data_IF_633345863894
#
_entry.id   IF_633345863894
#
_cell.length_a   1.000
_cell.length_b   1.000
_cell.length_c   1.000
_cell.angle_alpha   90.00
_cell.angle_beta   90.00
_cell.angle_gamma   90.00
#
_symmetry.space_group_name_H-M   'P 1'
#
loop_
_entity.id
_entity.type
_entity.pdbx_description
1 polymer ?
#
# COMPACT_ATOMS: atom_id res chain seq x y z
N UNK A 1 -24.57 -5.41 -21.92
CA UNK A 1 -23.66 -4.94 -23.88
C UNK A 1 -22.27 -4.17 -23.31
N UNK A 2 -21.55 -4.93 -22.52
CA UNK A 2 -20.20 -3.74 -21.92
C UNK A 2 -19.49 -5.15 -21.37
N UNK A 3 -19.51 -6.30 -21.31
CA UNK A 3 -18.75 -7.55 -20.95
C UNK A 3 -18.25 -8.39 -21.90
N UNK A 4 -17.50 -7.53 -23.56
CA UNK A 4 -16.77 -8.23 -24.58
C UNK A 4 -15.94 -7.09 -25.05
N UNK A 5 -14.29 -7.27 -24.64
CA UNK A 5 -13.76 -7.10 -25.36
C UNK A 5 -12.28 -6.95 -24.37
N UNK A 6 -11.52 -7.34 -25.16
CA UNK A 6 -9.80 -7.39 -24.58
C UNK A 6 -9.53 -8.98 -24.19
N UNK A 7 -10.07 -10.21 -24.16
CA UNK A 7 -9.18 -11.04 -24.12
C UNK A 7 -9.60 -11.67 -25.15
N UNK A 8 -8.55 -11.63 -26.07
CA UNK A 8 -8.82 -12.26 -27.63
C UNK A 8 -6.85 -13.00 -27.28
N UNK A 9 -6.60 -13.73 -27.29
CA UNK A 9 -5.59 -14.49 -27.91
C UNK A 9 -3.82 -14.55 -27.31
N UNK A 10 -3.44 -14.68 -26.32
CA UNK A 10 -2.17 -15.15 -26.06
C UNK A 10 -2.41 -16.50 -25.65
N UNK A 11 -1.58 -17.78 -26.05
CA UNK A 11 -1.51 -19.21 -25.72
C UNK A 11 -0.10 -18.86 -25.29
N UNK A 12 0.26 -19.46 -24.30
CA UNK A 12 1.39 -20.62 -23.90
C UNK A 12 1.65 -20.06 -22.15
N UNK A 13 1.58 -21.34 -20.77
CA UNK A 13 2.29 -21.30 -20.11
C UNK A 13 2.13 -20.41 -18.79
N UNK A 14 1.34 -19.29 -18.87
CA UNK A 14 1.12 -18.83 -17.94
C UNK A 14 0.70 -18.92 -16.84
N UNK A 15 1.08 -18.93 -15.18
CA UNK A 15 0.45 -19.06 -14.10
C UNK A 15 -0.24 -17.85 -13.35
N UNK A 16 -1.72 -17.88 -14.12
CA UNK A 16 -2.55 -16.94 -13.50
C UNK A 16 -2.19 -16.92 -12.11
N UNK A 17 -1.82 -15.72 -11.97
CA UNK A 17 -1.61 -15.19 -10.35
C UNK A 17 -2.61 -14.36 -10.71
N UNK A 18 -3.65 -14.02 -9.87
CA UNK A 18 -4.68 -13.43 -9.91
C UNK A 18 -3.74 -12.45 -8.99
N UNK A 19 -3.34 -11.03 -8.99
CA UNK A 19 -2.92 -9.94 -8.45
C UNK A 19 -4.56 -9.57 -8.13
N UNK A 20 -5.15 -9.85 -7.11
CA UNK A 20 -6.11 -9.16 -6.65
C UNK A 20 -5.48 -8.05 -6.15
N UNK A 21 -5.52 -6.93 -7.01
CA UNK A 21 -4.84 -5.72 -6.18
C UNK A 21 -6.34 -4.78 -5.00
N UNK A 22 -6.02 -5.24 -3.66
CA UNK A 22 -7.54 -5.36 -2.65
C UNK A 22 -7.19 -3.78 -2.10
N UNK A 23 -5.87 -3.07 -2.75
CA UNK A 23 -6.27 -1.40 -2.11
C UNK A 23 -6.85 -0.57 -2.71
N UNK A 24 -8.06 -0.44 -1.45
CA UNK A 24 -9.45 0.76 -1.85
C UNK A 24 -8.83 1.75 -1.07
N UNK A 25 -9.09 3.01 -1.93
CA UNK A 25 -8.62 4.30 -1.41
C UNK A 25 -10.05 4.53 -0.46
N UNK A 26 -9.73 5.34 0.69
CA UNK A 26 -10.64 6.31 1.40
C UNK A 26 -11.76 7.06 0.46
N UNK A 27 -13.04 6.20 1.01
CA UNK A 27 -13.56 7.54 0.50
C UNK A 27 -14.49 8.67 1.37
N UNK A 28 -13.51 9.36 1.32
CA UNK A 28 -13.30 10.74 2.14
C UNK A 28 -14.80 11.22 1.93
N UNK A 29 -15.04 11.50 3.44
CA UNK A 29 -16.21 12.60 3.81
C UNK A 29 -15.86 13.76 4.64
N UNK A 30 -16.19 14.94 5.02
CA UNK A 30 -16.02 15.97 5.95
C UNK A 30 -16.73 15.37 7.15
N UNK A 31 -15.68 15.17 8.12
CA UNK A 31 -15.98 15.50 9.53
C UNK A 31 -16.06 16.35 9.98
N UNK A 32 -16.35 16.36 11.26
CA UNK A 32 -16.49 18.41 12.29
C UNK A 32 -15.12 19.00 12.33
N UNK A 33 -14.01 18.43 12.75
CA UNK A 33 -12.45 18.91 12.97
C UNK A 33 -11.69 17.68 11.84
N UNK A 34 -11.85 16.69 10.86
CA UNK A 34 -11.19 15.55 9.90
C UNK A 34 -12.02 15.16 8.79
N UNK A 35 -11.32 14.54 8.18
CA UNK A 35 -12.25 13.76 7.25
C UNK A 35 -12.51 12.14 8.00
N UNK A 36 -13.49 11.32 7.62
CA UNK A 36 -14.21 10.31 7.74
C UNK A 36 -13.84 9.17 6.48
N UNK A 37 -13.46 7.90 6.22
CA UNK A 37 -13.55 7.28 5.49
C UNK A 37 -15.27 6.14 5.59
N UNK A 38 -15.69 6.34 4.35
CA UNK A 38 -17.33 5.85 4.07
C UNK A 38 -16.96 4.42 4.05
N UNK A 39 -17.85 3.42 4.52
CA UNK A 39 -17.65 2.21 4.19
C UNK A 39 -19.36 1.73 4.39
N UNK A 40 -19.57 0.65 3.94
CA UNK A 40 -20.76 0.18 3.21
C UNK A 40 -20.80 -1.37 3.19
N UNK A 41 -21.64 -2.38 2.90
CA UNK A 41 -21.57 -3.78 2.99
C UNK A 41 -20.63 -4.71 2.16
N UNK A 42 -20.25 -3.87 0.97
CA UNK A 42 -18.71 -4.12 -0.51
C UNK A 42 -18.16 -3.03 -0.61
N UNK A 43 -17.65 -2.04 0.38
CA UNK A 43 -16.70 -1.08 -0.04
C UNK A 43 -16.41 -0.44 1.57
N UNK A 44 -14.84 -0.41 2.04
CA UNK A 44 -14.37 -0.12 2.57
C UNK A 44 -12.59 0.16 2.39
N UNK A 45 -12.11 0.83 2.59
CA UNK A 45 -10.46 1.17 2.49
C UNK A 45 -10.03 0.29 3.33
N UNK A 46 -8.85 -0.21 2.62
CA UNK A 46 -7.80 -1.23 3.39
C UNK A 46 -6.41 -0.78 2.81
N UNK A 47 -5.34 -1.84 3.13
CA UNK A 47 -4.23 -1.97 3.10
C UNK A 47 -3.48 -2.88 2.47
N UNK A 48 -2.99 -3.03 1.51
CA UNK A 48 -2.21 -4.07 0.83
C UNK A 48 -1.13 -4.91 2.34
N UNK A 49 -1.40 -5.60 1.70
CA UNK A 49 0.03 -6.43 2.67
C UNK A 49 1.22 -5.99 2.89
N UNK A 50 1.51 -5.75 4.10
CA UNK A 50 2.53 -5.03 4.62
C UNK A 50 4.12 -6.55 4.34
N UNK A 51 4.79 -6.04 3.34
CA UNK A 51 5.45 -6.97 2.88
C UNK A 51 6.88 -6.27 3.43
N UNK A 52 8.14 -6.97 3.47
CA UNK A 52 9.24 -6.85 4.68
C UNK A 52 9.76 -6.44 3.73
N UNK A 53 10.62 -5.08 4.15
CA UNK A 53 11.15 -3.97 3.50
C UNK A 53 12.81 -4.73 3.13
N UNK A 54 13.63 -4.59 1.88
CA UNK A 54 15.02 -4.07 2.24
C UNK A 54 15.69 -3.84 3.04
N UNK A 55 16.87 -4.62 3.75
CA UNK A 55 17.90 -3.83 4.82
C UNK A 55 17.71 -2.34 4.45
N UNK A 56 17.99 -1.28 4.94
CA UNK A 56 18.10 0.40 4.90
C UNK A 56 17.07 0.64 4.48
N UNK A 57 15.85 0.10 4.11
CA UNK A 57 14.82 0.97 3.80
C UNK A 57 13.48 1.01 5.02
N UNK A 58 12.56 1.91 4.89
CA UNK A 58 11.57 1.67 5.89
C UNK A 58 9.86 2.20 5.11
N UNK A 59 9.30 1.50 4.73
CA UNK A 59 7.70 1.83 4.37
C UNK A 59 7.40 2.82 5.49
N UNK A 60 7.07 3.74 5.26
CA UNK A 60 6.33 4.74 5.90
C UNK A 60 4.50 4.98 5.70
N UNK A 61 3.78 4.76 6.49
CA UNK A 61 2.35 5.51 6.28
C UNK A 61 1.83 6.47 7.09
N UNK A 62 1.84 7.68 6.45
CA UNK A 62 0.99 8.64 7.22
C UNK A 62 -0.51 9.18 6.93
N UNK A 63 -1.19 9.47 8.36
CA UNK A 63 -2.13 9.89 8.09
C UNK A 63 -2.10 11.01 8.88
N UNK A 64 -3.29 12.34 8.39
CA UNK A 64 -3.49 13.60 8.16
C UNK A 64 -4.58 14.40 8.76
N UNK A 65 -4.84 15.18 9.67
CA UNK A 65 -5.77 15.86 9.79
C UNK A 65 -6.63 16.41 8.68
N UNK A 66 -5.89 16.75 7.26
CA UNK A 66 -6.37 16.97 6.45
C UNK A 66 -7.22 15.99 5.32
N UNK A 67 -6.46 14.90 5.90
CA UNK A 67 -7.08 13.77 4.79
C UNK A 67 -6.35 12.50 4.70
N UNK A 68 -5.12 12.53 4.89
CA UNK A 68 -4.37 11.40 4.16
C UNK A 68 -5.01 10.44 5.01
N UNK A 69 -4.65 9.42 4.35
CA UNK A 69 -5.17 7.65 5.05
C UNK A 69 -4.41 6.85 4.24
N UNK A 70 -3.29 6.38 5.26
CA UNK A 70 -2.37 5.33 4.72
C UNK A 70 -1.87 5.99 3.92
N UNK A 71 -1.21 6.97 3.41
CA UNK A 71 -0.54 7.86 2.60
C UNK A 71 0.68 7.29 3.17
N UNK A 72 1.39 6.10 1.58
CA UNK A 72 2.65 5.45 1.58
C UNK A 72 3.70 6.26 0.59
N UNK A 73 4.83 5.81 1.85
CA UNK A 73 6.21 6.72 1.28
C UNK A 73 7.27 5.57 1.79
N UNK A 74 8.29 6.00 1.02
CA UNK A 74 9.42 4.77 1.27
C UNK A 74 10.56 5.92 1.83
N UNK A 75 11.36 5.57 2.80
CA UNK A 75 12.58 6.33 3.09
C UNK A 75 13.95 4.89 3.18
N UNK A 76 14.90 5.88 3.18
CA UNK A 76 16.05 4.80 3.33
C UNK A 76 17.29 5.73 3.77
N UNK A 77 17.71 4.91 5.01
CA UNK A 77 18.86 4.94 5.22
C UNK A 77 19.89 5.20 4.99
N UNK A 78 20.29 6.33 5.35
CA UNK A 78 22.08 6.83 4.26
C UNK A 78 23.25 7.18 4.91
N UNK A 79 22.92 5.97 6.29
CA UNK A 79 24.16 6.00 7.03
C UNK A 79 24.09 4.83 7.50
N UNK A 80 24.79 3.47 7.11
CA UNK A 80 25.10 2.31 8.29
C UNK A 80 26.03 2.46 8.90
N UNK A 81 25.33 2.35 10.04
CA UNK A 81 26.75 1.86 11.10
C UNK A 81 27.11 0.97 10.85
N UNK A 82 28.41 0.40 10.91
CA UNK A 82 28.77 -1.08 10.32
C UNK A 82 29.11 -1.23 12.25
N UNK A 83 28.37 -2.94 12.05
CA UNK A 83 28.04 -3.64 13.16
C UNK A 83 29.16 -4.09 13.81
N UNK A 84 29.82 -4.03 13.27
CA UNK A 84 31.47 -4.94 13.37
C UNK A 84 31.86 -4.21 14.70
N UNK A 85 31.52 -2.50 15.02
CA UNK A 85 32.60 -1.91 16.17
C UNK A 85 31.77 -1.29 17.30
N UNK A 86 30.52 -1.70 17.21
CA UNK A 86 28.90 -1.31 18.26
C UNK A 86 29.65 -2.33 19.60
N UNK A 87 30.21 -3.57 19.70
CA UNK A 87 31.10 -4.26 20.70
C UNK A 87 32.17 -3.89 21.76
N UNK A 88 32.58 -2.51 21.45
CA UNK A 88 34.05 -2.24 21.94
C UNK A 88 34.21 -1.05 22.24
N UNK A 89 32.90 -0.78 23.41
CA UNK A 89 32.83 0.42 24.45
C UNK A 89 31.83 0.06 25.83
#
# INVERSE_FOLDING_TARGET
>A
EQLRSKYSKFRSTLRLVMVIDCKHECASRKGKDSVYCVCNATYCDDLDPITKQPVGNILSYQTSQSGDRFKESQLKFTKQIDHDNADRV
#
